data_IF_763044413139
#
_entry.id   IF_763044413139
#
_cell.length_a   1.000
_cell.length_b   1.000
_cell.length_c   1.000
_cell.angle_alpha   90.00
_cell.angle_beta   90.00
_cell.angle_gamma   90.00
#
_symmetry.space_group_name_H-M   'P 1'
#
loop_
_entity.id
_entity.type
_entity.pdbx_description
1 polymer ?
#
# COMPACT_ATOMS: atom_id res chain seq x y z
N UNK A 1 36.23 28.00 1.76
CA UNK A 1 36.51 26.52 1.74
C UNK A 1 35.17 25.69 1.69
N UNK A 2 35.17 25.48 0.84
CA UNK A 2 33.99 24.87 0.07
C UNK A 2 33.83 22.82 0.70
N UNK A 3 33.19 23.00 2.04
CA UNK A 3 32.46 21.40 2.06
C UNK A 3 31.59 20.93 0.99
N UNK A 4 32.49 20.34 -0.26
CA UNK A 4 31.55 19.32 -1.18
C UNK A 4 31.22 18.03 0.02
N UNK A 5 30.03 18.59 0.21
CA UNK A 5 28.69 17.15 0.44
C UNK A 5 29.06 16.19 -0.39
N UNK A 6 29.63 15.09 -0.07
CA UNK A 6 29.57 14.08 -0.75
C UNK A 6 27.58 13.27 -1.04
N UNK A 7 27.34 13.93 -2.48
CA UNK A 7 25.98 13.07 -2.75
C UNK A 7 26.39 11.84 -2.93
N UNK A 8 25.67 11.12 -1.58
CA UNK A 8 25.50 9.48 -1.76
C UNK A 8 24.87 9.55 -3.33
N UNK A 9 25.54 8.65 -4.09
CA UNK A 9 24.67 7.94 -5.49
C UNK A 9 24.35 6.93 -5.33
N UNK A 10 22.33 6.78 -5.00
CA UNK A 10 21.90 5.52 -4.82
C UNK A 10 21.76 4.56 -5.87
N UNK A 11 22.44 3.44 -6.27
CA UNK A 11 22.31 2.67 -7.14
C UNK A 11 20.76 2.87 -7.59
N UNK A 12 20.50 2.29 -9.12
CA UNK A 12 19.51 1.95 -9.68
C UNK A 12 18.90 0.98 -8.47
N UNK A 13 19.04 -0.03 -7.81
CA UNK A 13 18.55 -1.22 -7.12
C UNK A 13 18.11 -0.23 -5.99
N UNK A 14 18.78 0.37 -5.11
CA UNK A 14 18.24 0.91 -3.93
C UNK A 14 17.12 2.03 -3.72
N UNK A 15 16.98 2.69 -5.19
CA UNK A 15 16.00 3.48 -5.88
C UNK A 15 14.62 2.85 -6.03
N UNK A 16 14.98 1.73 -6.86
CA UNK A 16 14.00 0.73 -6.72
C UNK A 16 13.31 -0.02 -5.99
N UNK A 17 14.34 -0.47 -4.79
CA UNK A 17 13.12 -0.82 -3.41
C UNK A 17 13.10 0.11 -2.67
N UNK A 18 13.04 1.18 -2.48
CA UNK A 18 12.46 2.30 -2.26
C UNK A 18 11.04 2.61 -2.83
N UNK A 19 11.60 3.20 -3.92
CA UNK A 19 9.84 2.77 -4.29
C UNK A 19 8.86 1.93 -4.08
N UNK A 20 9.20 0.42 -4.02
CA UNK A 20 8.85 -0.46 -3.58
C UNK A 20 7.91 -0.43 -2.39
N UNK A 21 8.94 -0.18 -1.18
CA UNK A 21 8.42 -0.14 -0.09
C UNK A 21 7.11 1.28 0.07
N UNK A 22 7.25 2.67 -0.62
CA UNK A 22 6.20 3.60 -0.69
C UNK A 22 5.05 2.64 -1.65
N UNK A 23 5.22 1.70 -2.65
CA UNK A 23 3.87 0.94 -3.09
C UNK A 23 3.37 0.09 -1.79
N UNK A 24 3.87 -0.47 -1.01
CA UNK A 24 3.08 -1.34 -0.32
C UNK A 24 3.00 0.02 0.72
N UNK A 25 3.29 0.55 1.49
CA UNK A 25 2.75 1.64 2.31
C UNK A 25 1.69 2.23 1.61
N UNK A 26 1.36 2.60 0.71
CA UNK A 26 0.10 3.06 -0.06
C UNK A 26 -1.00 2.20 -0.19
N UNK A 27 -0.31 0.62 -0.35
CA UNK A 27 -1.16 -0.22 -0.18
C UNK A 27 -2.28 -0.31 1.23
N UNK A 28 -1.23 -0.15 1.99
CA UNK A 28 -1.62 -0.48 3.52
C UNK A 28 -2.33 0.64 4.27
N UNK A 29 -2.58 2.15 3.38
CA UNK A 29 -3.19 2.78 3.85
C UNK A 29 -4.97 2.94 3.24
N UNK A 30 -4.55 2.57 1.59
CA UNK A 30 -5.72 2.25 0.99
C UNK A 30 -6.56 0.94 1.51
N UNK A 31 -5.77 -0.24 1.81
CA UNK A 31 -6.56 -1.23 2.71
C UNK A 31 -6.95 -0.81 3.94
N UNK A 32 -6.53 0.47 4.66
CA UNK A 32 -7.21 1.07 6.10
C UNK A 32 -8.62 1.62 5.58
N UNK A 33 -8.41 2.34 4.43
CA UNK A 33 -9.77 3.10 3.81
C UNK A 33 -10.93 2.85 3.76
N UNK A 34 -9.96 1.21 2.55
CA UNK A 34 -11.32 0.53 2.27
C UNK A 34 -11.99 -0.55 3.12
N UNK A 35 -11.41 -1.05 4.69
CA UNK A 35 -11.92 -1.87 5.34
C UNK A 35 -12.78 -0.72 6.14
N UNK A 36 -12.27 0.47 6.62
CA UNK A 36 -13.63 1.36 7.50
C UNK A 36 -14.74 1.58 6.30
N UNK A 37 -14.53 1.64 5.23
CA UNK A 37 -15.60 1.58 4.11
C UNK A 37 -16.60 0.46 4.33
N UNK A 38 -16.06 -0.45 4.80
CA UNK A 38 -16.49 -1.87 4.60
C UNK A 38 -17.34 -2.30 6.10
N UNK A 39 -16.76 -1.66 7.22
CA UNK A 39 -17.23 -1.49 8.35
C UNK A 39 -18.92 -0.47 8.75
N UNK A 40 -18.30 0.47 7.97
CA UNK A 40 -19.31 1.55 7.54
C UNK A 40 -20.67 0.98 7.19
N UNK A 41 -20.41 0.04 6.13
CA UNK A 41 -21.85 -0.58 4.93
C UNK A 41 -22.05 -1.45 6.05
N UNK A 42 -21.29 -2.43 6.81
CA UNK A 42 -21.82 -3.36 7.30
C UNK A 42 -23.01 -2.84 8.48
N UNK A 43 -22.14 -2.14 8.97
CA UNK A 43 -23.24 -1.07 9.87
C UNK A 43 -24.78 -1.15 9.89
N UNK A 44 -24.59 -0.26 8.62
CA UNK A 44 -25.60 0.54 7.96
C UNK A 44 -26.85 -0.50 6.93
N UNK A 45 -25.83 -1.24 6.46
CA UNK A 45 -27.00 -2.55 5.86
C UNK A 45 -26.86 -3.93 6.56
N UNK A 46 -26.56 -3.88 8.31
CA UNK A 46 -26.79 -5.13 9.15
C UNK A 46 -26.42 -5.72 8.25
N UNK A 47 -25.05 -6.33 7.30
CA UNK A 47 -24.80 -7.22 6.19
C UNK A 47 -23.92 -7.66 6.89
N UNK A 48 -23.49 -9.09 7.26
CA UNK A 48 -22.20 -10.22 7.59
C UNK A 48 -21.33 -10.08 6.60
N UNK A 49 -21.58 -9.94 4.94
CA UNK A 49 -20.25 -9.92 3.72
C UNK A 49 -19.79 -8.45 4.10
N UNK A 50 -20.29 -7.53 4.54
CA UNK A 50 -19.22 -6.41 4.32
C UNK A 50 -18.45 -6.99 5.51
N UNK A 51 -19.14 -6.97 6.29
CA UNK A 51 -18.75 -7.45 8.10
C UNK A 51 -16.83 -8.69 7.53
N UNK A 52 -17.20 -9.82 7.21
CA UNK A 52 -15.97 -10.81 6.49
C UNK A 52 -15.70 -9.95 5.70
N UNK A 53 -15.85 -9.40 4.34
CA UNK A 53 -14.46 -8.55 3.28
C UNK A 53 -13.92 -7.76 4.12
N UNK A 54 -14.65 -6.73 5.68
CA UNK A 54 -13.73 -6.31 6.28
C UNK A 54 -12.26 -6.68 7.18
N UNK A 55 -12.73 -7.92 7.87
CA UNK A 55 -11.96 -8.80 8.11
C UNK A 55 -10.92 -9.32 6.74
N UNK A 56 -10.95 -9.25 5.96
CA UNK A 56 -9.89 -10.10 5.27
C UNK A 56 -9.15 -8.78 4.61
N UNK A 57 -9.46 -7.43 4.91
CA UNK A 57 -8.83 -6.44 4.58
C UNK A 57 -7.58 -6.22 6.07
N UNK A 58 -8.18 -6.58 7.00
CA UNK A 58 -6.86 -6.54 8.09
C UNK A 58 -6.40 -7.51 8.25
N UNK A 59 -6.33 -8.83 7.66
CA UNK A 59 -5.54 -9.82 7.58
C UNK A 59 -4.11 -9.43 6.29
N UNK A 60 -4.85 -8.84 5.21
CA UNK A 60 -3.77 -7.98 4.36
C UNK A 60 -3.27 -6.97 4.92
N UNK A 61 -3.44 -6.12 5.29
CA UNK A 61 -2.74 -5.16 6.35
C UNK A 61 -1.86 -6.09 7.25
N UNK A 62 -1.97 -6.53 8.15
CA UNK A 62 -0.95 -7.32 8.79
C UNK A 62 -0.26 -8.06 8.22
N UNK A 63 -0.44 -8.83 6.86
CA UNK A 63 0.43 -9.58 6.07
C UNK A 63 1.66 -8.40 5.61
N UNK A 64 0.94 -7.58 4.87
CA UNK A 64 2.21 -6.56 4.32
C UNK A 64 2.71 -5.55 5.13
N UNK A 65 2.25 -5.12 6.27
CA UNK A 65 3.04 -4.67 7.09
C UNK A 65 4.14 -5.32 7.64
N UNK A 66 3.85 -6.41 8.00
CA UNK A 66 5.44 -7.67 8.10
C UNK A 66 5.64 -7.79 7.31
N UNK A 67 5.69 -7.32 5.81
CA UNK A 67 6.68 -7.34 5.03
C UNK A 67 7.74 -5.99 4.96
N UNK A 68 6.69 -4.87 4.80
CA UNK A 68 7.21 -3.50 5.00
C UNK A 68 8.18 -3.81 5.92
N UNK A 69 8.19 -4.22 7.42
CA UNK A 69 8.72 -4.03 8.57
C UNK A 69 9.73 -5.29 8.15
N UNK A 70 10.09 -5.90 7.28
CA UNK A 70 10.98 -6.60 6.95
C UNK A 70 11.61 -6.28 6.08
N UNK A 71 11.17 -5.43 5.43
CA UNK A 71 12.35 -4.37 4.46
C UNK A 71 12.48 -3.55 4.37
N UNK A 72 12.19 -2.91 5.11
CA UNK A 72 11.89 -1.60 5.74
C UNK A 72 13.24 -1.43 6.77
N UNK A 73 13.75 -2.57 7.92
CA UNK A 73 14.69 -2.46 8.61
C UNK A 73 15.97 -1.88 8.00
N UNK A 74 16.51 -2.48 6.82
CA UNK A 74 17.77 -2.52 6.03
C UNK A 74 18.02 -1.19 5.54
N UNK A 75 16.29 -0.49 4.85
CA UNK A 75 16.44 0.82 4.67
C UNK A 75 16.52 1.81 5.80
N UNK A 76 15.74 1.69 6.70
CA UNK A 76 16.16 2.81 8.08
C UNK A 76 17.13 2.54 8.74
N UNK A 77 17.82 1.86 8.72
CA UNK A 77 19.38 1.72 8.91
C UNK A 77 19.88 2.38 7.96
N UNK A 78 19.94 2.61 6.85
CA UNK A 78 20.69 3.51 5.70
C UNK A 78 20.13 4.30 5.83
N UNK A 79 18.82 4.76 6.02
CA UNK A 79 18.03 5.88 6.31
C UNK A 79 18.40 7.02 7.11
N UNK A 80 18.35 6.00 8.68
CA UNK A 80 18.93 7.13 9.67
C UNK A 80 20.69 7.53 9.93
N UNK A 81 21.35 6.66 9.03
CA UNK A 81 22.55 7.30 8.74
C UNK A 81 22.20 8.24 7.58
N UNK A 82 21.63 8.44 7.39
CA UNK A 82 21.25 9.50 5.90
C UNK A 82 20.32 10.63 6.20
N UNK A 83 20.62 11.30 6.99
CA UNK A 83 19.35 12.78 7.81
C UNK A 83 18.23 12.94 6.34
N UNK A 84 17.48 12.29 6.24
CA UNK A 84 16.38 13.06 5.29
C UNK A 84 16.30 14.40 5.31
N UNK A 85 16.84 15.19 4.26
CA UNK A 85 16.49 15.91 3.55
C UNK A 85 14.75 15.26 2.54
N UNK A 86 13.53 16.04 2.65
CA UNK A 86 12.45 15.63 2.44
C UNK A 86 12.73 16.14 0.91
N UNK A 87 13.09 15.44 0.01
CA UNK A 87 12.93 15.29 -1.21
C UNK A 87 10.87 15.34 -1.26
N UNK A 88 10.82 16.48 -1.96
CA UNK A 88 9.13 16.90 -2.39
C UNK A 88 9.16 15.83 -3.38
N UNK A 89 8.41 14.81 -3.42
CA UNK A 89 7.57 13.53 -3.77
C UNK A 89 6.13 14.82 -4.16
N UNK A 90 6.02 15.29 -5.23
CA UNK A 90 4.82 15.51 -5.40
C UNK A 90 3.80 15.72 -4.49
N UNK A 91 3.66 16.22 -3.60
CA UNK A 91 2.66 16.47 -2.37
C UNK A 91 1.54 16.84 -3.03
N UNK A 92 1.20 16.84 -3.85
CA UNK A 92 0.07 17.53 -5.19
C UNK A 92 -1.32 16.34 -5.33
N UNK A 93 -0.19 14.81 -5.62
CA UNK A 93 -1.34 14.06 -5.88
C UNK A 93 -1.87 12.92 -4.68
N UNK A 94 -1.34 12.93 -3.37
CA UNK A 94 -1.83 12.49 -2.21
C UNK A 94 -2.00 13.04 -1.14
N UNK A 95 -3.49 14.11 -1.84
CA UNK A 95 -3.96 14.61 -1.13
C UNK A 95 -5.31 14.03 -0.12
N UNK A 96 -4.93 13.68 0.50
CA UNK A 96 -5.91 13.11 1.81
C UNK A 96 -7.70 14.05 1.28
N UNK A 97 -8.20 13.80 0.47
CA UNK A 97 -9.53 13.87 0.33
C UNK A 97 -10.00 13.37 1.40
N UNK A 98 -11.03 14.22 2.63
CA UNK A 98 -12.38 13.97 3.20
C UNK A 98 -12.56 12.72 2.12
N UNK A 99 -13.61 12.34 3.00
CA UNK A 99 -13.91 10.96 2.82
C UNK A 99 -15.65 11.29 2.40
N UNK A 100 -16.49 11.62 1.53
CA UNK A 100 -17.67 11.70 0.82
C UNK A 100 -18.28 10.16 1.39
N UNK A 101 -18.47 9.64 2.80
CA UNK A 101 -19.46 8.58 2.43
C UNK A 101 -20.76 8.66 1.44
N UNK A 102 -20.35 8.34 0.44
CA UNK A 102 -21.58 8.04 -0.84
C UNK A 102 -20.93 7.95 -2.10
N UNK A 103 -21.28 6.91 -2.29
CA UNK A 103 -21.39 6.21 -3.96
C UNK A 103 -20.20 5.09 -4.15
N UNK A 104 -19.96 4.06 -4.50
CA UNK A 104 -19.35 2.90 -4.58
C UNK A 104 -18.50 2.58 -3.64
N UNK A 105 -18.30 1.22 -3.31
CA UNK A 105 -16.70 0.58 -2.73
C UNK A 105 -16.01 0.54 -4.16
N UNK A 106 -15.53 1.60 -4.67
CA UNK A 106 -14.42 1.70 -5.36
C UNK A 106 -13.20 1.55 -4.60
N UNK A 107 -12.60 0.54 -5.41
CA UNK A 107 -12.02 -0.72 -4.66
C UNK A 107 -10.17 -0.35 -6.29
N UNK A 108 -10.79 0.73 -7.54
CA UNK A 108 -10.14 0.75 -8.44
C UNK A 108 -8.50 1.01 -8.23
N UNK A 109 -8.55 1.60 -7.34
CA UNK A 109 -7.39 2.47 -6.75
C UNK A 109 -6.36 1.34 -6.09
N UNK A 110 -7.28 0.70 -5.47
CA UNK A 110 -6.36 -0.99 -4.65
C UNK A 110 -5.59 -1.86 -5.69
N UNK A 111 -6.49 -2.36 -7.00
CA UNK A 111 -6.31 -3.14 -8.00
C UNK A 111 -5.31 -2.73 -8.81
N UNK A 112 -5.12 -0.91 -8.99
CA UNK A 112 -3.91 -0.66 -9.24
C UNK A 112 -2.74 -0.28 -9.16
N UNK A 113 -2.90 -0.05 -7.33
CA UNK A 113 -1.67 -0.30 -7.04
C UNK A 113 -1.14 -1.65 -6.91
N UNK A 114 -1.81 -2.82 -6.27
CA UNK A 114 -1.77 -4.22 -6.49
C UNK A 114 -0.91 -4.34 -7.98
N UNK A 115 -1.39 -4.18 -8.61
CA UNK A 115 -0.60 -4.18 -10.65
C UNK A 115 0.68 -3.27 -10.16
N UNK A 116 0.76 -2.20 -9.96
CA UNK A 116 1.84 -1.31 -10.12
C UNK A 116 3.30 -2.03 -8.77
N UNK A 117 2.53 -2.58 -8.37
CA UNK A 117 3.49 -3.17 -7.19
C UNK A 117 4.38 -4.67 -7.00
N UNK A 118 3.39 -5.26 -7.81
CA UNK A 118 3.64 -6.57 -9.25
C UNK A 118 4.13 -7.02 -10.81
N UNK A 119 4.02 -5.37 -10.97
CA UNK A 119 4.65 -5.35 -12.16
C UNK A 119 5.88 -4.88 -12.44
N UNK A 120 5.81 -3.41 -11.75
CA UNK A 120 7.19 -2.69 -12.17
C UNK A 120 8.55 -3.50 -11.67
N UNK A 121 8.31 -3.86 -10.66
CA UNK A 121 10.06 -4.87 -10.57
C UNK A 121 9.84 -5.83 -10.17
N UNK A 122 11.11 -6.96 -10.44
CA UNK A 122 11.36 -7.95 -10.23
C UNK A 122 11.49 -8.68 -7.96
N UNK A 123 10.05 -9.44 -8.00
CA UNK A 123 9.89 -9.53 -6.45
C UNK A 123 10.10 -10.65 -6.35
N UNK A 124 10.98 -11.05 -5.08
CA UNK A 124 11.47 -12.04 -4.04
C UNK A 124 9.68 -13.18 -4.25
N UNK A 125 9.70 -14.16 -4.83
CA UNK A 125 8.52 -15.09 -5.35
C UNK A 125 7.47 -15.07 -4.32
N UNK A 126 8.41 -15.22 -3.05
CA UNK A 126 7.01 -15.17 -2.05
C UNK A 126 6.24 -14.36 -1.76
N UNK A 127 6.54 -13.04 -2.37
CA UNK A 127 6.11 -11.45 -1.66
C UNK A 127 5.23 -11.30 -3.07
N UNK A 128 5.61 -11.28 -4.36
CA UNK A 128 4.78 -11.63 -5.55
C UNK A 128 3.42 -12.66 -5.31
N UNK A 129 3.76 -13.38 -4.76
CA UNK A 129 2.92 -14.58 -4.51
C UNK A 129 1.75 -14.14 -3.34
N UNK A 130 2.00 -13.45 -2.28
CA UNK A 130 1.20 -12.87 -1.73
C UNK A 130 0.39 -11.58 -1.85
N UNK A 131 0.90 -10.87 -2.80
CA UNK A 131 0.33 -9.72 -3.55
C UNK A 131 -0.94 -10.33 -4.77
N UNK A 132 -0.10 -11.15 -5.42
CA UNK A 132 -1.55 -11.50 -6.48
C UNK A 132 -2.64 -12.54 -5.36
N UNK A 133 -2.34 -13.12 -4.91
CA UNK A 133 -3.36 -13.64 -3.52
C UNK A 133 -4.06 -12.60 -3.16
N UNK A 134 -3.63 -11.42 -2.52
CA UNK A 134 -3.97 -10.77 -2.22
C UNK A 134 -5.27 -9.89 -3.36
N UNK A 135 -4.76 -9.45 -4.50
CA UNK A 135 -5.32 -9.00 -5.61
C UNK A 135 -6.44 -9.84 -6.10
N UNK A 136 -6.47 -10.90 -5.88
CA UNK A 136 -7.11 -12.24 -6.79
C UNK A 136 -8.32 -11.98 -5.22
N UNK A 137 -8.06 -11.89 -3.68
CA UNK A 137 -9.30 -11.77 -3.07
C UNK A 137 -9.97 -10.27 -3.04
N UNK A 138 -9.44 -9.22 -3.52
CA UNK A 138 -9.84 -7.98 -3.28
C UNK A 138 -10.72 -7.85 -4.73
N UNK A 139 -10.47 -8.61 -5.78
CA UNK A 139 -11.25 -8.98 -7.23
C UNK A 139 -12.58 -9.33 -6.77
N UNK A 140 -12.49 -10.76 -5.98
CA UNK A 140 -13.43 -11.35 -5.50
C UNK A 140 -14.15 -10.68 -4.30
N UNK A 141 -13.73 -10.01 -3.95
CA UNK A 141 -14.70 -8.72 -2.76
C UNK A 141 -15.69 -8.26 -3.73
N UNK A 142 -15.01 -7.65 -4.91
CA UNK A 142 -16.03 -6.53 -5.55
C UNK A 142 -16.95 -7.41 -6.57
N UNK A 143 -16.57 -8.72 -6.87
CA UNK A 143 -18.05 -9.92 -7.48
C UNK A 143 -18.79 -9.92 -6.38
N UNK A 144 -18.81 -9.98 -5.59
CA UNK A 144 -19.71 -10.63 -4.38
C UNK A 144 -20.25 -9.35 -4.29
N UNK A 145 -20.30 -7.94 -4.04
CA UNK A 145 -20.88 -7.15 -4.22
C UNK A 145 -21.52 -6.21 -4.93
N UNK A 146 -21.02 -6.83 -6.03
CA UNK A 146 -22.46 -6.91 -7.26
C UNK A 146 -23.21 -7.57 -6.85
N UNK A 147 -23.58 -8.63 -6.71
CA UNK A 147 -24.69 -9.55 -6.72
C UNK A 147 -25.13 -9.60 -5.23
#
# INVERSE_FOLDING_TARGET
MSTTIATVKFSNFEKQYIKRVQYLMALVDELKKSRYRLITASQLHNSELYFELAKNRIVSIIQLQNQINKYSKPILEAAYKLNFEQEDLDAEEFQNKEFTIINALDETQLIDLYQKAITELPLPSHLELLLCQQLVSIEQSILALQD
#
